data_IF_759621250597
#
_entry.id   IF_759621250597
#
_cell.length_a   1.000
_cell.length_b   1.000
_cell.length_c   1.000
_cell.angle_alpha   90.00
_cell.angle_beta   90.00
_cell.angle_gamma   90.00
#
_symmetry.space_group_name_H-M   'P 1'
#
loop_
_entity.id
_entity.type
_entity.pdbx_description
1 polymer ?
#
# COMPACT_ATOMS: atom_id res chain seq x y z
N UNK A 1 22.22 4.38 4.60
CA UNK A 1 21.87 3.17 3.41
C UNK A 1 19.86 3.09 3.71
N UNK A 2 19.67 2.82 4.74
CA UNK A 2 18.30 2.71 5.30
C UNK A 2 17.06 3.68 5.30
N UNK A 3 17.55 4.61 5.29
CA UNK A 3 16.82 5.65 5.06
C UNK A 3 16.31 6.67 3.60
N UNK A 4 16.49 5.93 2.37
CA UNK A 4 16.21 6.48 1.47
C UNK A 4 15.29 5.61 0.66
N UNK A 5 14.72 4.24 0.97
CA UNK A 5 14.01 3.79 0.58
C UNK A 5 12.28 3.88 1.47
N UNK A 6 12.47 4.21 1.90
CA UNK A 6 10.90 4.51 3.26
C UNK A 6 10.39 5.82 4.32
N UNK A 7 11.06 6.59 3.94
CA UNK A 7 10.81 8.22 4.16
C UNK A 7 11.24 8.97 3.58
N UNK A 8 12.26 8.74 2.20
CA UNK A 8 12.28 10.03 1.00
C UNK A 8 10.79 10.44 0.86
N UNK A 9 11.15 12.05 1.05
CA UNK A 9 9.94 12.48 -0.03
C UNK A 9 9.21 12.23 -0.98
N UNK A 10 9.50 11.54 -1.98
CA UNK A 10 8.72 10.62 -3.03
C UNK A 10 8.04 9.49 -2.52
N UNK A 11 8.81 8.50 -1.47
CA UNK A 11 8.50 7.78 -0.69
C UNK A 11 7.12 7.75 -0.10
N UNK A 12 7.40 9.02 0.75
CA UNK A 12 6.10 9.95 1.55
C UNK A 12 4.90 10.04 0.74
N UNK A 13 5.44 10.75 -0.37
CA UNK A 13 3.87 10.60 -1.43
C UNK A 13 3.31 9.52 -2.05
N UNK A 14 3.93 8.41 -1.88
CA UNK A 14 3.31 6.76 -2.25
C UNK A 14 2.19 6.53 -1.21
N UNK A 15 2.56 6.68 -0.31
CA UNK A 15 2.22 6.46 1.40
C UNK A 15 0.97 7.64 1.47
N UNK A 16 0.89 8.68 1.40
CA UNK A 16 0.09 9.93 1.36
C UNK A 16 -0.75 9.64 -0.12
N UNK A 17 -0.58 9.08 -1.14
CA UNK A 17 -1.00 9.19 -2.12
C UNK A 17 -1.93 7.82 -1.77
N UNK A 18 -1.11 6.28 -1.71
CA UNK A 18 -2.77 5.54 -1.44
C UNK A 18 -3.04 5.03 -0.60
N UNK A 19 -2.79 6.22 0.93
CA UNK A 19 -3.52 6.22 1.68
C UNK A 19 -5.02 6.69 1.60
N UNK A 20 -4.66 8.06 0.91
CA UNK A 20 -5.90 8.68 0.26
C UNK A 20 -6.74 8.29 -0.26
N UNK A 21 -6.29 7.49 -1.26
CA UNK A 21 -6.89 6.24 -2.29
C UNK A 21 -7.66 5.47 -1.24
N UNK A 22 -7.25 4.84 0.14
CA UNK A 22 -8.76 4.26 0.67
C UNK A 22 -9.37 5.08 1.92
N UNK A 23 -9.18 6.67 1.65
CA UNK A 23 -10.26 7.05 2.48
C UNK A 23 -9.33 7.72 3.65
N UNK A 24 -8.06 7.53 4.10
CA UNK A 24 -7.10 7.87 5.05
C UNK A 24 -6.45 8.96 4.63
N UNK A 25 -6.05 10.16 6.01
CA UNK A 25 -5.45 11.19 5.87
C UNK A 25 -4.25 11.11 6.92
N UNK A 26 -3.05 10.97 6.34
CA UNK A 26 -1.92 10.50 7.48
C UNK A 26 -0.70 11.70 7.66
N UNK A 27 -0.46 12.36 8.76
CA UNK A 27 0.66 12.99 8.69
C UNK A 27 2.23 12.33 8.72
N UNK A 28 3.12 12.63 8.03
CA UNK A 28 4.10 12.40 8.04
C UNK A 28 5.03 11.64 9.38
N UNK A 29 5.45 10.33 9.92
CA UNK A 29 5.76 10.12 11.24
C UNK A 29 7.43 10.21 11.08
N UNK A 30 7.79 10.53 12.27
CA UNK A 30 9.36 11.00 12.54
C UNK A 30 10.40 10.20 12.15
N UNK A 31 9.66 8.34 11.99
CA UNK A 31 10.45 7.12 11.71
C UNK A 31 9.41 6.48 11.51
N UNK A 32 10.36 5.32 10.74
CA UNK A 32 9.47 3.99 10.21
C UNK A 32 8.99 3.81 11.22
N UNK A 33 9.63 2.95 12.35
CA UNK A 33 9.49 2.48 13.53
C UNK A 33 8.33 2.80 13.95
N UNK A 34 7.90 4.28 14.18
CA UNK A 34 6.48 4.89 14.53
C UNK A 34 5.42 4.51 13.72
N UNK A 35 5.61 4.64 11.98
CA UNK A 35 4.60 4.13 11.09
C UNK A 35 4.36 2.87 10.98
N UNK A 36 5.26 1.99 11.51
CA UNK A 36 4.69 0.82 11.51
C UNK A 36 4.66 0.36 12.89
N UNK A 37 4.75 0.33 13.94
CA UNK A 37 3.58 0.35 15.20
C UNK A 37 2.76 0.70 15.33
N UNK A 38 2.28 2.23 14.90
CA UNK A 38 0.46 2.47 14.62
C UNK A 38 0.36 1.88 13.80
N UNK A 39 0.90 0.95 12.55
CA UNK A 39 -0.14 0.57 11.67
C UNK A 39 -0.31 -0.95 12.01
N UNK A 40 0.77 -1.62 12.79
CA UNK A 40 0.44 -3.21 13.60
C UNK A 40 -0.66 -3.09 14.68
N UNK A 41 -0.81 -1.90 15.24
CA UNK A 41 -1.22 -1.84 16.67
C UNK A 41 -2.55 -1.75 16.31
N UNK A 42 -2.92 -1.34 14.90
CA UNK A 42 -4.63 -0.55 14.88
C UNK A 42 -5.63 -1.91 14.90
N UNK A 43 -6.36 -1.98 16.01
CA UNK A 43 -7.38 -2.70 16.02
C UNK A 43 -8.45 -2.59 15.09
N UNK A 44 -8.76 -3.56 13.99
CA UNK A 44 -9.66 -3.69 13.55
C UNK A 44 -10.40 -4.88 13.07
N UNK A 45 -11.47 -5.17 12.76
CA UNK A 45 -12.13 -6.33 11.98
C UNK A 45 -11.29 -7.65 11.67
N UNK A 46 -10.99 -8.77 11.38
CA UNK A 46 -9.76 -10.10 10.91
C UNK A 46 -10.13 -9.81 9.81
N UNK A 47 -11.10 -9.30 8.80
CA UNK A 47 -10.98 -9.07 7.18
C UNK A 47 -10.55 -7.87 6.53
N UNK A 48 -10.46 -6.77 7.61
CA UNK A 48 -9.82 -5.84 7.27
C UNK A 48 -8.56 -5.31 7.49
N UNK A 49 -8.44 -5.90 8.69
CA UNK A 49 -7.07 -6.17 9.36
C UNK A 49 -6.13 -6.85 8.65
N UNK A 50 -6.88 -8.27 7.70
CA UNK A 50 -5.40 -8.75 6.56
C UNK A 50 -5.68 -7.72 5.57
N UNK A 51 -6.19 -6.82 5.15
CA UNK A 51 -6.01 -5.75 4.26
C UNK A 51 -5.02 -5.03 4.69
N UNK A 52 -4.98 -4.73 5.80
CA UNK A 52 -4.70 -3.24 6.45
C UNK A 52 -3.13 -3.74 6.32
N UNK A 53 -2.76 -5.24 7.35
CA UNK A 53 -1.27 -5.28 7.11
C UNK A 53 -0.64 -5.67 5.68
N UNK A 54 -1.52 -6.26 4.98
CA UNK A 54 -0.99 -6.18 3.16
C UNK A 54 -0.36 -4.69 2.63
N UNK A 55 -0.81 -3.40 2.99
CA UNK A 55 -0.65 -2.06 2.74
C UNK A 55 0.93 -1.99 2.93
N UNK A 56 1.19 -1.81 3.78
CA UNK A 56 3.20 -1.73 4.15
C UNK A 56 4.00 -3.04 3.09
N UNK A 57 3.66 -4.20 3.62
CA UNK A 57 4.54 -5.07 2.80
C UNK A 57 4.16 -4.71 1.27
N UNK A 58 2.90 -4.65 0.30
CA UNK A 58 3.30 -4.33 -1.02
C UNK A 58 3.74 -2.89 -0.95
N UNK A 59 4.23 -1.97 -0.44
CA UNK A 59 4.92 -0.71 -0.49
C UNK A 59 6.11 -0.98 -0.65
N UNK A 60 6.67 -1.66 0.30
CA UNK A 60 8.04 -1.99 0.80
C UNK A 60 8.77 -2.70 -0.51
N UNK A 61 7.71 -3.98 -0.74
CA UNK A 61 8.23 -5.00 -1.51
C UNK A 61 8.15 -4.47 -3.58
N UNK A 62 7.24 -3.48 -3.31
CA UNK A 62 7.14 -2.59 -4.88
C UNK A 62 8.52 -1.47 -4.96
N UNK A 63 8.63 -0.85 -3.69
CA UNK A 63 9.84 0.08 -3.76
C UNK A 63 10.73 -0.99 -4.11
N UNK A 64 11.06 -1.93 -3.41
CA UNK A 64 13.01 -2.75 -3.26
C UNK A 64 12.63 -3.10 -4.59
N UNK A 65 11.71 -3.72 -5.42
CA UNK A 65 11.61 -4.22 -6.73
C UNK A 65 12.30 -3.19 -7.98
N UNK A 66 11.11 -1.88 -7.54
CA UNK A 66 11.88 -0.90 -8.84
C UNK A 66 12.93 -0.60 -8.47
N UNK A 67 13.65 -0.09 -7.67
CA UNK A 67 14.64 0.32 -6.68
C UNK A 67 16.03 -0.95 -7.54
N UNK A 68 15.59 -1.86 -7.38
CA UNK A 68 16.76 -2.78 -7.50
C UNK A 68 16.68 -2.52 -9.29
N UNK A 69 15.57 -2.82 -9.84
CA UNK A 69 15.50 -2.45 -11.28
C UNK A 69 15.97 -1.86 -11.85
N UNK A 70 16.01 -0.38 -11.56
CA UNK A 70 16.66 0.66 -11.88
C UNK A 70 17.99 0.81 -11.85
N UNK A 71 18.96 -0.24 -10.82
CA UNK A 71 20.06 0.11 -10.37
C UNK A 71 20.93 -1.28 -11.34
N UNK A 72 20.05 -2.21 -11.06
CA UNK A 72 21.03 -3.43 -12.03
C UNK A 72 20.71 -3.89 -13.46
N UNK A 73 19.21 -3.33 -13.85
CA UNK A 73 18.65 -3.68 -15.67
C UNK A 73 18.11 -1.92 -15.94
N UNK A 74 18.84 -1.15 -15.45
CA UNK A 74 18.46 0.12 -15.94
C UNK A 74 16.77 0.89 -16.29
N UNK A 75 16.15 -0.07 -15.50
CA UNK A 75 14.50 0.21 -15.60
C UNK A 75 14.72 1.75 -15.40
N UNK A 76 13.35 2.41 -15.95
CA UNK A 76 12.90 3.54 -14.99
C UNK A 76 12.12 3.60 -14.09
N UNK A 77 12.73 4.61 -13.46
CA UNK A 77 11.68 5.13 -11.88
C UNK A 77 10.42 5.57 -12.25
N UNK A 78 9.04 4.90 -12.43
CA UNK A 78 7.95 5.86 -12.64
C UNK A 78 6.83 5.84 -11.48
N UNK A 79 6.76 6.65 -10.71
CA UNK A 79 5.79 6.63 -9.74
C UNK A 79 4.99 6.46 -9.57
N UNK A 80 3.91 6.83 -10.89
CA UNK A 80 2.43 6.54 -11.36
C UNK A 80 2.70 5.03 -11.29
N UNK A 81 3.46 4.08 -12.07
CA UNK A 81 3.31 2.91 -12.00
C UNK A 81 3.59 1.97 -10.92
N UNK A 82 4.84 2.78 -9.84
CA UNK A 82 4.63 2.29 -8.40
C UNK A 82 3.23 1.76 -8.33
N UNK A 83 2.52 3.44 -8.11
CA UNK A 83 1.13 3.62 -6.88
C UNK A 83 0.23 2.42 -7.79
N UNK A 84 0.29 2.16 -9.33
CA UNK A 84 -0.85 1.57 -9.87
C UNK A 84 -0.90 0.34 -9.06
N UNK A 85 0.75 -0.45 -9.28
CA UNK A 85 1.46 -2.07 -8.76
C UNK A 85 1.53 -2.44 -7.41
N UNK A 86 1.22 -0.94 -6.72
CA UNK A 86 1.17 -1.19 -4.89
C UNK A 86 -0.23 -1.75 -4.93
N UNK A 87 -1.41 -0.33 -5.46
CA UNK A 87 -3.45 -0.74 -5.28
C UNK A 87 -3.29 -2.37 -6.23
N UNK A 88 -2.90 -2.67 -7.39
CA UNK A 88 -2.99 -4.45 -7.51
C UNK A 88 -2.81 -5.30 -6.81
N UNK A 89 -1.71 -4.79 -6.31
CA UNK A 89 -1.61 -6.38 -5.25
C UNK A 89 -2.03 -6.09 -4.10
N UNK A 90 -2.82 -4.99 -3.86
CA UNK A 90 -3.66 -4.72 -2.47
C UNK A 90 -4.99 -5.35 -2.96
N UNK A 91 -5.64 -5.04 -4.19
CA UNK A 91 -6.77 -5.56 -4.54
C UNK A 91 -7.12 -7.48 -4.64
N UNK A 92 -5.73 -7.70 -5.08
CA UNK A 92 -5.44 -9.10 -5.71
C UNK A 92 -5.40 -9.94 -4.23
N UNK A 93 -4.93 -8.99 -3.43
CA UNK A 93 -4.84 -9.82 -1.66
C UNK A 93 -6.41 -9.91 -1.28
N UNK A 94 -6.58 -8.79 -1.21
CA UNK A 94 -8.14 -8.97 -0.73
C UNK A 94 -8.76 -9.66 -1.44
N UNK A 95 -9.06 -10.13 -2.77
CA UNK A 95 -9.72 -10.83 -3.75
C UNK A 95 -9.33 -12.44 -3.12
N UNK A 96 -8.42 -12.43 -2.92
CA UNK A 96 -7.86 -13.82 -3.09
C UNK A 96 -8.27 -14.40 -1.39
N UNK A 97 -7.99 -12.63 -0.32
CA UNK A 97 -8.39 -13.54 0.90
C UNK A 97 -9.34 -13.44 1.28
N UNK A 98 -10.39 -13.03 0.67
CA UNK A 98 -12.10 -12.83 0.94
C UNK A 98 -12.87 -14.14 -0.03
N UNK A 99 -12.03 -14.05 -0.88
CA UNK A 99 -12.55 -15.70 -1.64
C UNK A 99 -14.25 -15.54 -2.04
N UNK A 100 -14.53 -14.12 -2.29
CA UNK A 100 -15.69 -13.78 -2.65
C UNK A 100 -15.78 -12.92 -4.00
N UNK A 101 -16.73 -13.80 -5.34
CA UNK A 101 -17.19 -13.41 -6.48
C UNK A 101 -17.67 -12.11 -6.24
N UNK A 102 -18.06 -11.33 -5.36
CA UNK A 102 -19.04 -10.33 -5.30
C UNK A 102 -18.80 -8.90 -5.66
N UNK A 103 -17.57 -8.75 -5.30
CA UNK A 103 -16.71 -7.13 -6.21
C UNK A 103 -15.91 -8.15 -7.28
N UNK A 104 -16.35 -6.71 -8.27
CA UNK A 104 -15.19 -7.14 -9.18
C UNK A 104 -13.70 -6.44 -9.31
N UNK A 105 -12.92 -6.99 -9.64
CA UNK A 105 -11.23 -6.25 -9.64
C UNK A 105 -11.80 -4.26 -10.02
N UNK A 106 -12.76 -3.91 -10.57
CA UNK A 106 -12.79 -2.43 -10.88
C UNK A 106 -13.47 -2.16 -9.65
N UNK A 107 -14.34 -2.73 -8.90
CA UNK A 107 -14.78 -2.53 -7.70
C UNK A 107 -13.68 -1.97 -6.35
N UNK A 108 -12.94 -3.17 -6.66
CA UNK A 108 -11.88 -3.00 -5.86
C UNK A 108 -10.94 -1.90 -5.78
N UNK A 109 -10.92 -1.56 -7.55
CA UNK A 109 -9.61 -0.20 -7.78
C UNK A 109 -10.32 1.05 -7.46
N UNK A 110 -11.70 1.14 -7.56
CA UNK A 110 -12.39 2.30 -7.41
C UNK A 110 -13.37 2.60 -6.42
N UNK A 111 -13.87 1.72 -5.46
CA UNK A 111 -14.70 1.64 -4.18
C UNK A 111 -13.62 0.81 -2.93
N UNK A 112 -12.62 0.88 -3.17
CA UNK A 112 -11.79 0.34 -2.08
C UNK A 112 -12.41 0.66 -0.47
N UNK A 113 -12.75 2.41 -0.16
CA UNK A 113 -13.16 3.04 0.60
C UNK A 113 -13.93 2.47 1.19
N UNK A 114 -15.02 2.90 0.00
CA UNK A 114 -16.55 2.18 0.39
C UNK A 114 -16.95 0.62 0.96
N UNK A 115 -15.88 -0.04 0.19
CA UNK A 115 -16.28 -1.19 0.50
C UNK A 115 -15.75 -1.94 2.22
N UNK A 116 -14.02 -1.19 2.10
CA UNK A 116 -14.07 -0.94 3.64
C UNK A 116 -14.73 -0.51 4.77
N UNK A 117 -15.67 0.66 4.45
CA UNK A 117 -16.07 1.01 5.38
C UNK A 117 -18.17 0.11 5.63
N UNK A 118 -18.24 -0.42 4.34
CA UNK A 118 -19.27 -1.52 4.57
C UNK A 118 -19.00 -2.48 5.39
N UNK A 119 -18.09 -2.81 6.17
CA UNK A 119 -17.41 -3.94 6.86
C UNK A 119 -17.61 -4.05 8.01
#
# INVERSE_FOLDING_TARGET
MYHFLLLCTPVWSVWTRLLAWIGIQCVAPPNLLTLLTWWFDRKLKPKLKMIWDCIPFAIFWTLWLKRNGALFNNEALDWNDILEMIKLKIVFWARTSWGSNTYTTEDFLFRLDSIIASM
#
